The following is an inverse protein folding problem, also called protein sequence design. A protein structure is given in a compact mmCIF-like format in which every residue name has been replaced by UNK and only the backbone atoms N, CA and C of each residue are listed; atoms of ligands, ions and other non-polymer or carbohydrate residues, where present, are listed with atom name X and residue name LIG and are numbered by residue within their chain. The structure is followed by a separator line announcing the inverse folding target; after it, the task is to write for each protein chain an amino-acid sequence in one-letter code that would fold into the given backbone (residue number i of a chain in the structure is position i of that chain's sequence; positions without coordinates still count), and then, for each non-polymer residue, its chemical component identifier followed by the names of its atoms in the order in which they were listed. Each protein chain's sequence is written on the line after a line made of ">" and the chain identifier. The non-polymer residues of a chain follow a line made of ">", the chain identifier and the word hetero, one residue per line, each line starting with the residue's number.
data_IF_086330621546
#
_entry.id   IF_086330621546
#
_cell.length_a   1.000
_cell.length_b   1.000
_cell.length_c   1.000
_cell.angle_alpha   90.00
_cell.angle_beta   90.00
_cell.angle_gamma   90.00
#
_symmetry.space_group_name_H-M   'P 1'
#
loop_
_entity.id
_entity.type
_entity.pdbx_description
1 polymer ?
#
# COMPACT_ATOMS: atom_id res chain seq x y z
N UNK A 1 -10.11 32.59 47.52
CA UNK A 1 -9.78 32.68 45.50
C UNK A 1 -8.69 30.97 45.36
N UNK A 2 -9.99 30.13 45.06
CA UNK A 2 -8.87 28.82 44.98
C UNK A 2 -8.15 28.74 43.69
N UNK A 3 -6.76 28.86 43.42
CA UNK A 3 -6.26 28.48 42.35
C UNK A 3 -6.19 27.32 42.16
N UNK A 4 -7.20 27.04 40.73
CA UNK A 4 -7.70 25.66 40.44
C UNK A 4 -5.84 24.88 40.07
N UNK A 5 -5.82 23.62 39.62
CA UNK A 5 -5.03 22.89 39.25
C UNK A 5 -4.73 23.10 37.84
N UNK A 6 -4.45 24.44 37.11
CA UNK A 6 -4.10 24.14 35.14
C UNK A 6 -3.04 23.52 35.57
N UNK A 7 -1.98 23.25 36.05
CA UNK A 7 -0.71 22.57 36.01
C UNK A 7 -0.78 21.20 36.17
N UNK A 8 -1.40 20.29 36.39
CA UNK A 8 -1.61 18.95 36.30
C UNK A 8 -2.34 18.64 34.75
N UNK A 9 -3.22 19.26 34.13
CA UNK A 9 -3.74 19.41 33.20
C UNK A 9 -2.71 19.67 31.74
N UNK A 10 -2.19 20.37 31.95
CA UNK A 10 -0.89 20.71 31.16
C UNK A 10 -0.40 19.82 30.90
N UNK A 11 0.65 19.40 31.97
CA UNK A 11 1.52 18.41 32.25
C UNK A 11 1.03 16.98 31.84
N UNK A 12 0.07 16.69 31.83
CA UNK A 12 -0.76 15.33 30.93
C UNK A 12 -0.83 15.51 29.89
N UNK A 13 -1.42 16.76 29.19
CA UNK A 13 -1.47 16.94 28.01
C UNK A 13 -0.08 16.99 27.22
N UNK A 14 0.46 17.77 27.84
CA UNK A 14 2.13 17.62 27.25
C UNK A 14 2.82 16.47 26.88
N UNK A 15 2.64 15.27 28.26
CA UNK A 15 2.89 14.34 28.39
C UNK A 15 2.27 12.94 27.05
N UNK A 16 0.99 13.51 27.09
CA UNK A 16 0.42 12.56 25.94
C UNK A 16 0.65 13.24 24.55
N UNK A 17 1.16 14.14 24.32
CA UNK A 17 1.61 14.99 22.77
C UNK A 17 3.04 14.40 22.58
N UNK A 18 3.66 14.29 23.72
CA UNK A 18 4.91 13.89 23.50
C UNK A 18 4.79 12.21 22.90
N UNK A 19 3.86 11.43 23.74
CA UNK A 19 4.17 9.78 23.36
C UNK A 19 3.34 9.92 21.70
N UNK A 20 2.62 10.89 21.49
CA UNK A 20 1.89 10.51 20.09
C UNK A 20 3.26 11.17 19.04
N UNK A 21 3.84 12.11 19.30
CA UNK A 21 5.07 12.26 18.42
C UNK A 21 6.10 11.64 18.47
N UNK A 22 6.40 11.00 19.75
CA UNK A 22 7.60 9.49 19.46
C UNK A 22 6.86 8.29 18.78
N UNK A 23 5.85 8.24 18.76
CA UNK A 23 5.05 7.01 18.38
C UNK A 23 5.14 7.31 16.38
N UNK A 24 4.60 8.66 16.09
CA UNK A 24 4.87 9.04 14.58
C UNK A 24 6.42 9.11 14.22
N UNK A 25 7.58 9.73 14.98
CA UNK A 25 9.15 9.37 14.87
C UNK A 25 9.25 8.10 15.06
N UNK A 26 9.06 6.90 15.31
CA UNK A 26 9.24 5.46 15.21
C UNK A 26 8.49 5.36 14.08
N UNK A 27 7.65 5.29 13.57
CA UNK A 27 6.97 4.69 12.36
C UNK A 27 7.63 5.24 11.06
N UNK A 28 8.34 6.24 11.47
CA UNK A 28 8.81 7.09 10.66
C UNK A 28 10.53 6.21 10.52
N UNK A 29 11.06 6.30 11.83
CA UNK A 29 12.50 5.47 11.59
C UNK A 29 12.42 4.26 10.80
N UNK A 30 11.57 3.41 11.07
CA UNK A 30 11.47 1.96 10.43
C UNK A 30 11.05 2.39 8.89
N UNK A 31 11.06 3.03 8.39
CA UNK A 31 10.76 3.32 6.69
C UNK A 31 12.01 3.88 6.27
N UNK A 32 12.98 4.30 7.41
CA UNK A 32 14.48 4.93 7.28
C UNK A 32 15.42 3.66 6.89
N UNK A 33 15.03 2.51 7.63
CA UNK A 33 16.31 1.48 7.15
C UNK A 33 16.29 1.19 6.10
N UNK A 34 17.24 1.52 4.91
CA UNK A 34 17.55 0.98 3.87
C UNK A 34 17.96 -0.74 4.17
N UNK A 35 17.47 -1.87 3.60
CA UNK A 35 18.24 -2.67 3.64
C UNK A 35 19.50 -2.67 2.98
N UNK A 36 20.52 -3.41 3.64
CA UNK A 36 22.16 -3.34 2.73
C UNK A 36 21.88 -4.17 1.76
N UNK A 37 21.86 -3.93 0.65
CA UNK A 37 22.13 -4.63 -1.10
C UNK A 37 23.62 -5.32 0.11
N UNK A 38 23.88 -6.55 0.62
CA UNK A 38 24.90 -6.62 1.13
C UNK A 38 25.35 -8.12 0.43
N UNK A 39 24.80 -8.19 -0.92
CA UNK A 39 25.38 -9.07 -1.61
C UNK A 39 26.02 -8.75 -2.89
N UNK A 40 27.25 -9.05 -3.31
CA UNK A 40 27.65 -8.04 -4.43
C UNK A 40 27.21 -9.33 -5.91
N UNK A 41 26.76 -10.57 -5.89
CA UNK A 41 26.11 -11.48 -6.51
C UNK A 41 24.46 -10.18 -6.84
N UNK A 42 23.82 -10.27 -6.08
CA UNK A 42 22.65 -9.38 -5.93
C UNK A 42 22.89 -7.98 -7.14
N UNK A 43 23.77 -7.86 -6.81
CA UNK A 43 24.02 -6.16 -7.68
C UNK A 43 24.48 -6.80 -8.90
N UNK A 44 25.22 -7.57 -9.04
CA UNK A 44 25.45 -8.37 -10.63
C UNK A 44 24.31 -8.54 -11.12
N UNK A 45 23.25 -9.76 -10.38
CA UNK A 45 21.86 -9.91 -11.30
C UNK A 45 21.46 -8.91 -11.41
N UNK A 46 21.09 -7.49 -10.33
CA UNK A 46 20.52 -6.42 -10.63
C UNK A 46 20.63 -5.74 -12.01
N UNK A 47 22.21 -5.57 -12.20
CA UNK A 47 22.98 -5.02 -13.43
C UNK A 47 22.58 -5.77 -14.64
N UNK A 48 22.52 -7.16 -14.83
CA UNK A 48 22.23 -7.81 -15.34
C UNK A 48 20.68 -7.76 -16.07
N UNK A 49 20.04 -7.82 -15.03
CA UNK A 49 18.58 -7.63 -15.23
C UNK A 49 18.17 -6.20 -15.73
N UNK A 50 19.08 -5.01 -15.42
CA UNK A 50 18.50 -3.77 -16.27
C UNK A 50 19.14 -3.44 -17.57
N UNK A 51 20.10 -4.62 -17.71
CA UNK A 51 21.27 -4.42 -18.91
C UNK A 51 19.75 -5.13 -19.89
N UNK A 52 19.41 -6.09 -19.82
CA UNK A 52 18.18 -6.78 -20.47
C UNK A 52 17.36 -6.24 -21.08
N UNK A 53 16.57 -5.27 -20.04
CA UNK A 53 15.17 -4.31 -19.86
C UNK A 53 15.90 -3.41 -21.25
N UNK A 54 17.35 -2.60 -20.95
CA UNK A 54 17.76 -1.29 -21.94
C UNK A 54 17.61 -2.30 -23.62
N UNK A 55 18.48 -3.66 -23.39
CA UNK A 55 18.23 -3.92 -24.89
C UNK A 55 16.82 -4.04 -25.80
N UNK A 56 16.56 -4.97 -24.63
CA UNK A 56 15.20 -4.75 -24.86
C UNK A 56 14.07 -3.78 -25.28
N UNK A 57 14.28 -2.37 -25.01
CA UNK A 57 13.77 -1.59 -25.12
C UNK A 57 14.38 -1.05 -26.63
N UNK A 58 15.64 -1.11 -26.84
CA UNK A 58 15.71 -0.80 -28.27
C UNK A 58 14.91 -1.59 -29.36
N UNK A 59 14.70 -2.50 -29.06
CA UNK A 59 14.44 -3.85 -30.33
C UNK A 59 12.71 -3.61 -30.17
N UNK A 60 12.22 -3.19 -29.36
CA UNK A 60 10.71 -3.23 -29.00
C UNK A 60 10.27 -2.90 -30.61
N UNK A 61 10.35 -1.89 -31.45
CA UNK A 61 9.92 -1.88 -32.77
C UNK A 61 10.44 -2.29 -33.96
N UNK A 62 11.45 -2.72 -33.37
CA UNK A 62 12.43 -3.70 -35.15
C UNK A 62 11.85 -4.89 -34.66
N UNK A 63 11.89 -5.96 -33.45
CA UNK A 63 11.81 -7.33 -33.16
C UNK A 63 11.09 -7.06 -31.33
N UNK A 64 9.59 -7.09 -32.04
CA UNK A 64 8.69 -7.04 -30.88
C UNK A 64 8.74 -8.55 -29.53
N UNK A 65 9.10 -9.60 -30.88
CA UNK A 65 8.94 -10.59 -30.18
C UNK A 65 9.89 -11.33 -29.05
N UNK A 66 11.27 -11.05 -30.00
CA UNK A 66 12.27 -10.53 -29.00
C UNK A 66 12.57 -9.89 -28.23
N UNK A 67 12.35 -8.74 -28.12
CA UNK A 67 12.28 -7.77 -26.85
C UNK A 67 11.26 -8.23 -25.84
N UNK A 68 10.05 -9.21 -26.38
CA UNK A 68 9.28 -9.32 -24.42
C UNK A 68 9.73 -10.62 -24.09
N UNK A 69 10.65 -11.30 -25.20
CA UNK A 69 11.71 -12.56 -24.62
C UNK A 69 12.89 -11.63 -23.16
N UNK A 70 13.38 -10.88 -23.68
CA UNK A 70 14.18 -10.19 -23.00
C UNK A 70 14.00 -9.52 -22.07
N UNK A 71 12.42 -9.10 -21.98
CA UNK A 71 11.66 -8.57 -21.25
C UNK A 71 11.45 -9.55 -19.60
N UNK A 72 10.63 -10.40 -20.51
CA UNK A 72 10.53 -11.75 -19.56
C UNK A 72 12.11 -11.90 -18.53
N UNK A 73 13.15 -12.46 -19.23
CA UNK A 73 14.67 -12.98 -18.88
C UNK A 73 14.49 -11.70 -17.38
N UNK A 74 14.53 -10.33 -18.12
CA UNK A 74 14.86 -9.01 -16.91
C UNK A 74 14.09 -9.39 -15.77
N UNK A 75 12.60 -9.54 -15.84
CA UNK A 75 11.50 -9.76 -15.02
C UNK A 75 12.06 -11.07 -14.03
N UNK A 76 12.98 -12.15 -14.76
CA UNK A 76 12.90 -13.40 -14.11
C UNK A 76 14.15 -12.99 -13.22
N UNK A 77 15.32 -12.15 -13.66
CA UNK A 77 16.25 -12.04 -12.79
C UNK A 77 16.19 -10.65 -11.71
N UNK A 78 15.25 -10.04 -11.39
CA UNK A 78 14.59 -8.95 -10.39
C UNK A 78 14.25 -9.90 -9.57
N UNK A 79 12.87 -11.34 -10.11
CA UNK A 79 12.35 -12.20 -9.13
C UNK A 79 13.19 -12.80 -8.38
N UNK A 80 14.70 -13.33 -9.25
CA UNK A 80 15.64 -13.76 -8.24
C UNK A 80 16.28 -13.19 -7.30
N UNK A 81 16.23 -11.93 -7.40
CA UNK A 81 17.08 -11.05 -6.41
C UNK A 81 15.75 -10.78 -5.18
N UNK A 82 14.09 -10.36 -5.54
CA UNK A 82 13.10 -10.84 -4.72
C UNK A 82 13.08 -12.72 -3.80
N UNK A 83 13.32 -13.05 -4.69
CA UNK A 83 13.56 -14.07 -4.17
C UNK A 83 14.36 -14.68 -3.01
N UNK A 84 15.37 -13.99 -3.08
CA UNK A 84 16.47 -14.18 -2.23
C UNK A 84 16.43 -13.30 -0.46
N UNK A 85 14.98 -12.92 -0.61
CA UNK A 85 14.64 -12.22 0.63
C UNK A 85 14.80 -10.70 0.13
N UNK A 86 15.46 -9.90 -0.66
CA UNK A 86 15.68 -8.62 -0.61
C UNK A 86 14.19 -8.09 -0.82
N UNK A 87 14.01 -7.04 -0.43
CA UNK A 87 12.38 -6.25 -0.27
C UNK A 87 13.04 -4.60 -0.56
N UNK A 88 12.81 -4.54 -1.43
CA UNK A 88 13.24 -2.56 -2.01
C UNK A 88 12.14 -2.46 -3.03
N UNK A 89 11.56 -1.31 -2.64
CA UNK A 89 10.63 -0.46 -3.63
C UNK A 89 10.99 -0.18 -4.98
N UNK A 90 12.58 0.15 -5.38
CA UNK A 90 13.14 0.07 -6.85
C UNK A 90 12.90 -0.82 -7.41
N UNK A 91 13.33 -2.23 -6.32
CA UNK A 91 13.71 -3.38 -7.22
C UNK A 91 12.36 -3.76 -7.43
N UNK A 92 10.94 -3.92 -6.85
CA UNK A 92 9.46 -4.30 -7.21
C UNK A 92 9.25 -3.26 -8.31
N UNK A 93 9.61 -2.17 -8.65
CA UNK A 93 9.23 -0.93 -9.26
C UNK A 93 9.48 -1.99 -11.18
N UNK A 94 11.19 -1.86 -10.68
CA UNK A 94 11.78 -2.25 -12.43
C UNK A 94 11.14 -4.03 -12.40
N UNK A 95 10.95 -4.76 -11.33
CA UNK A 95 10.40 -6.23 -11.78
C UNK A 95 8.76 -5.56 -12.29
N UNK A 96 7.97 -4.23 -11.93
CA UNK A 96 6.63 -4.41 -12.36
C UNK A 96 6.72 -3.78 -14.15
N UNK A 97 7.44 -3.18 -14.27
CA UNK A 97 8.19 -2.53 -15.75
C UNK A 97 8.55 -3.71 -16.41
N UNK A 98 9.34 -4.33 -16.42
CA UNK A 98 9.47 -5.50 -16.84
C UNK A 98 8.42 -6.86 -17.35
N UNK A 99 7.50 -6.68 -16.20
CA UNK A 99 6.56 -7.56 -15.90
C UNK A 99 5.50 -7.20 -17.04
N UNK A 100 5.21 -5.87 -17.34
CA UNK A 100 4.41 -5.06 -18.12
C UNK A 100 4.57 -5.69 -19.52
N UNK A 101 5.94 -4.76 -19.21
CA UNK A 101 6.57 -4.82 -21.08
C UNK A 101 6.63 -6.41 -21.56
N UNK A 102 6.55 -7.40 -20.76
CA UNK A 102 6.48 -8.91 -21.06
C UNK A 102 4.89 -9.43 -20.47
N UNK A 103 3.91 -8.53 -20.54
CA UNK A 103 2.59 -9.29 -21.04
C UNK A 103 2.43 -9.88 -19.68
N UNK A 104 2.80 -9.75 -18.62
CA UNK A 104 2.45 -10.60 -17.10
C UNK A 104 1.69 -9.63 -16.37
N UNK A 105 0.35 -9.35 -16.71
CA UNK A 105 -0.05 -7.88 -16.28
C UNK A 105 -0.52 -8.56 -15.08
N UNK A 106 -0.61 -9.36 -14.68
CA UNK A 106 -1.03 -10.12 -13.23
C UNK A 106 0.05 -9.60 -12.18
N UNK A 107 1.29 -10.31 -12.42
CA UNK A 107 2.25 -10.00 -11.32
C UNK A 107 2.73 -8.77 -11.43
N UNK A 108 2.92 -8.07 -12.65
CA UNK A 108 3.00 -6.28 -12.74
C UNK A 108 2.19 -5.62 -11.66
N UNK A 109 0.79 -5.95 -12.17
CA UNK A 109 0.02 -4.95 -10.67
C UNK A 109 0.58 -5.52 -9.11
N UNK A 110 1.10 -6.73 -9.06
CA UNK A 110 1.22 -7.42 -7.75
C UNK A 110 2.78 -6.83 -7.67
N UNK A 111 3.74 -6.67 -7.96
CA UNK A 111 5.21 -6.09 -8.08
C UNK A 111 5.15 -4.25 -7.92
N UNK A 112 3.52 -3.85 -8.43
CA UNK A 112 3.97 -1.98 -8.16
C UNK A 112 2.80 -2.30 -6.97
N UNK A 113 1.92 -2.69 -6.32
CA UNK A 113 1.14 -2.96 -5.31
C UNK A 113 2.29 -3.15 -3.98
N UNK A 114 3.17 -3.96 -4.05
CA UNK A 114 4.47 -3.88 -3.47
C UNK A 114 5.68 -3.12 -3.81
N UNK A 115 5.77 -2.43 -4.56
CA UNK A 115 6.51 -1.29 -4.16
C UNK A 115 5.66 -0.31 -4.06
N UNK A 116 3.86 0.02 -3.89
CA UNK A 116 3.74 1.55 -3.34
C UNK A 116 3.54 1.29 -2.15
N UNK A 117 3.93 -0.30 -1.72
CA UNK A 117 3.70 -0.57 -0.18
C UNK A 117 5.04 0.25 0.48
N UNK A 118 6.50 -0.05 -0.40
CA UNK A 118 7.51 0.18 0.21
C UNK A 118 7.90 1.61 -0.33
N UNK A 119 7.00 2.06 -1.08
CA UNK A 119 7.50 3.75 -1.71
C UNK A 119 6.56 4.47 -1.59
N UNK A 120 5.86 4.67 -0.40
CA UNK A 120 4.72 5.60 -0.35
C UNK A 120 4.37 6.63 -0.91
N UNK A 121 3.91 6.96 -2.03
CA UNK A 121 3.50 8.16 -2.69
C UNK A 121 4.68 8.42 -4.04
N UNK A 122 5.48 7.53 -4.37
CA UNK A 122 6.23 7.86 -5.80
C UNK A 122 5.05 7.70 -6.80
N UNK A 123 5.13 8.47 -7.50
CA UNK A 123 4.22 9.13 -8.43
C UNK A 123 4.52 8.10 -9.65
N UNK A 124 5.77 7.59 -10.11
CA UNK A 124 5.58 6.73 -10.73
C UNK A 124 5.06 5.40 -10.84
N UNK A 125 5.33 4.94 -9.35
CA UNK A 125 4.75 3.90 -9.44
C UNK A 125 3.13 3.88 -9.50
N UNK A 126 2.34 4.83 -8.83
CA UNK A 126 0.90 5.02 -9.16
C UNK A 126 0.52 5.51 -10.73
N UNK A 127 1.20 6.07 -11.47
CA UNK A 127 1.21 6.25 -13.21
C UNK A 127 1.43 4.68 -14.08
N UNK A 128 2.29 3.79 -13.47
CA UNK A 128 2.42 2.40 -13.72
C UNK A 128 1.63 1.46 -13.81
N UNK A 129 1.13 1.48 -12.35
CA UNK A 129 0.16 0.82 -11.45
C UNK A 129 -1.62 1.01 -12.35
N UNK A 130 -1.93 2.57 -12.67
CA UNK A 130 -2.78 2.40 -13.55
C UNK A 130 -2.75 2.28 -14.66
N UNK A 131 -1.57 2.37 -15.45
CA UNK A 131 -1.55 1.83 -16.61
C UNK A 131 -1.17 0.41 -16.88
N UNK A 132 -0.79 -0.44 -15.72
CA UNK A 132 -1.34 -1.92 -15.97
C UNK A 132 -2.69 -1.99 -15.60
N UNK A 133 -3.43 -1.64 -14.98
CA UNK A 133 -4.85 -1.63 -14.47
C UNK A 133 -5.63 -1.23 -15.94
N UNK A 134 -5.28 -0.55 -16.71
CA UNK A 134 -6.28 0.09 -17.93
C UNK A 134 -5.73 -0.79 -18.56
N UNK A 135 -4.78 -1.78 -18.94
CA UNK A 135 -4.57 -3.21 -19.96
C UNK A 135 -5.38 -3.80 -19.62
N UNK A 136 -5.79 -4.73 -18.05
CA UNK A 136 -6.43 -5.63 -17.75
C UNK A 136 -7.84 -5.09 -17.74
N UNK A 137 -8.38 -3.73 -17.84
CA UNK A 137 -9.84 -3.57 -17.90
C UNK A 137 -10.31 -3.65 -19.37
N UNK A 138 -9.51 -3.60 -20.51
CA UNK A 138 -9.62 -3.58 -21.88
C UNK A 138 -10.33 -4.93 -21.81
N UNK A 139 -9.45 -5.73 -20.97
CA UNK A 139 -9.90 -7.40 -21.20
C UNK A 139 -11.61 -7.80 -20.81
N UNK A 140 -11.63 -6.80 -19.45
CA UNK A 140 -12.42 -7.24 -18.46
C UNK A 140 -13.96 -6.73 -19.02
N UNK A 141 -15.06 -7.16 -18.55
CA UNK A 141 -16.89 -6.58 -18.35
C UNK A 141 -16.82 -5.73 -16.80
N UNK A 142 -17.67 -4.63 -17.20
CA UNK A 142 -17.67 -3.69 -16.96
C UNK A 142 -18.09 -3.37 -14.93
N UNK A 143 -17.29 -2.18 -14.72
CA UNK A 143 -17.51 -2.04 -12.87
C UNK A 143 -18.87 -1.50 -12.61
N UNK A 144 -19.01 -2.59 -11.06
CA UNK A 144 -19.79 -2.24 -10.05
C UNK A 144 -20.51 -0.89 -9.84
N UNK A 145 -20.84 -0.17 -9.81
CA UNK A 145 -21.72 1.08 -9.16
C UNK A 145 -21.40 0.68 -7.81
N UNK A 146 -20.31 1.79 -7.05
CA UNK A 146 -20.25 2.10 -5.79
C UNK A 146 -21.28 2.46 -5.14
N UNK A 147 -21.69 2.56 -3.57
CA UNK A 147 -22.60 2.96 -2.79
C UNK A 147 -21.92 4.80 -2.66
N UNK A 148 -23.29 5.51 -1.94
CA UNK A 148 -22.47 7.08 -1.91
C UNK A 148 -21.81 7.28 -0.33
N UNK A 149 -21.95 5.95 0.02
CA UNK A 149 -20.85 6.74 1.42
C UNK A 149 -19.51 5.96 0.64
N UNK A 150 -19.02 5.45 0.21
CA UNK A 150 -18.46 4.61 -0.80
C UNK A 150 -17.90 5.74 -1.72
N UNK A 151 -18.56 6.88 -2.25
CA UNK A 151 -17.82 7.84 -2.93
C UNK A 151 -17.15 8.80 -1.82
N UNK A 152 -17.34 9.26 -0.71
CA UNK A 152 -17.08 10.28 0.16
C UNK A 152 -15.44 9.37 0.79
N UNK A 153 -15.43 8.24 1.08
CA UNK A 153 -14.05 7.59 1.43
C UNK A 153 -13.93 7.58 0.31
N UNK A 154 -13.93 7.27 -0.83
CA UNK A 154 -13.21 7.24 -2.37
C UNK A 154 -12.56 9.01 -2.74
N UNK A 155 -13.32 10.23 -2.51
CA UNK A 155 -12.32 11.40 -2.48
C UNK A 155 -11.63 11.20 -1.37
N UNK A 156 -11.40 10.54 0.14
CA UNK A 156 -10.54 10.71 0.69
C UNK A 156 -9.29 9.94 0.89
N UNK A 157 -9.73 8.91 -0.34
CA UNK A 157 -8.83 7.88 -1.01
C UNK A 157 -7.71 8.44 -1.65
N UNK A 158 -8.45 9.35 -2.41
CA UNK A 158 -8.05 10.08 -3.66
C UNK A 158 -6.37 11.23 -3.45
N UNK A 159 -6.88 11.53 -1.73
CA UNK A 159 -5.39 12.64 -1.32
C UNK A 159 -4.43 10.98 -0.82
N UNK A 160 -3.10 11.44 -1.38
CA UNK A 160 -2.11 10.65 -1.21
C UNK A 160 -1.71 10.67 -0.07
N UNK A 161 -1.05 9.30 0.19
CA UNK A 161 -1.15 9.12 1.84
C UNK A 161 0.16 9.75 2.79
N UNK A 162 1.11 9.99 1.85
CA UNK A 162 2.27 11.14 2.45
C UNK A 162 1.11 12.63 2.94
N UNK A 163 0.62 13.14 1.98
CA UNK A 163 -0.19 14.49 1.94
C UNK A 163 -0.69 14.11 3.21
N UNK A 164 -1.78 13.15 3.88
CA UNK A 164 -2.86 12.86 5.16
C UNK A 164 -1.55 12.69 5.92
N UNK A 165 -0.05 12.13 5.82
CA UNK A 165 0.64 12.33 7.42
C UNK A 165 1.01 14.03 7.45
N UNK A 166 1.45 14.79 6.48
CA UNK A 166 1.33 16.09 6.52
C UNK A 166 1.08 16.94 6.85
N UNK A 167 -0.17 16.80 6.54
CA UNK A 167 -1.62 17.70 7.01
C UNK A 167 -1.87 17.20 8.55
N UNK A 168 -1.89 15.65 8.94
CA UNK A 168 -2.16 15.93 10.53
C UNK A 168 -0.97 16.00 11.44
N UNK A 169 0.28 16.20 10.79
CA UNK A 169 1.65 17.26 11.26
C UNK A 169 1.18 18.38 11.28
N UNK A 170 0.88 19.24 10.11
CA UNK A 170 0.59 20.50 9.97
C UNK A 170 -0.68 21.02 11.22
N UNK A 171 -1.55 20.33 10.84
CA UNK A 171 -2.66 20.27 12.04
C UNK A 171 -2.36 20.57 13.61
N UNK A 172 -1.41 19.31 13.87
CA UNK A 172 -0.74 19.15 15.43
C UNK A 172 0.14 20.55 15.44
N UNK A 173 1.10 21.20 14.37
CA UNK A 173 1.47 21.95 15.00
C UNK A 173 0.69 23.08 15.27
N UNK A 174 -0.56 23.76 14.03
CA UNK A 174 -1.41 24.83 14.44
C UNK A 174 -2.24 24.82 15.77
N UNK A 175 -2.47 23.29 16.43
CA UNK A 175 -2.83 23.13 17.71
C UNK A 175 -1.94 24.09 18.57
N UNK A 176 -1.03 24.08 18.49
CA UNK A 176 0.56 24.26 19.45
C UNK A 176 0.49 25.57 19.26
N UNK A 177 0.45 26.54 17.80
CA UNK A 177 0.99 27.75 17.57
C UNK A 177 -0.56 28.34 18.18
N UNK A 178 -1.52 27.66 18.01
CA UNK A 178 -2.63 28.72 18.99
C UNK A 178 -2.38 28.58 20.68
N UNK A 179 -2.30 27.25 20.90
CA UNK A 179 -1.87 27.67 22.62
C UNK A 179 -0.69 28.29 23.08
N UNK A 180 -0.27 28.54 22.17
CA UNK A 180 1.13 29.43 22.91
C UNK A 180 0.91 30.23 22.41
N UNK A 181 0.42 31.54 21.41
CA UNK A 181 0.18 32.93 21.47
C UNK A 181 -0.85 33.13 22.35
N UNK A 182 -1.98 32.03 22.28
CA UNK A 182 -3.11 32.07 23.80
C UNK A 182 -2.22 32.62 24.50
N UNK A 183 -1.27 31.89 24.90
CA UNK A 183 -0.62 31.87 26.74
C UNK A 183 0.42 33.67 26.24
N UNK A 184 1.29 33.96 25.25
CA UNK A 184 2.06 34.83 24.99
C UNK A 184 1.01 36.40 24.59
N UNK A 185 0.02 36.28 24.21
CA UNK A 185 -1.02 37.15 23.62
C UNK A 185 -2.15 37.62 24.72
N UNK A 186 -1.85 36.72 26.17
CA UNK A 186 -3.03 36.94 27.04
C UNK A 186 -4.38 37.28 26.84
N UNK A 187 -4.70 36.07 25.67
CA UNK A 187 -6.10 36.48 24.80
C UNK A 187 -7.21 36.07 25.62
N UNK A 188 -7.03 35.83 26.82
CA UNK A 188 -8.28 35.37 28.43
C UNK A 188 -9.23 35.96 28.03
N UNK A 189 -9.76 37.70 27.44
CA UNK A 189 -10.58 38.56 27.72
C UNK A 189 -11.74 39.08 26.43
N UNK A 190 -11.02 38.73 25.18
CA UNK A 190 -11.73 38.85 24.28
C UNK A 190 -11.59 38.17 22.90
N UNK A 191 -10.82 36.82 22.46
CA UNK A 191 -10.85 36.20 21.84
C UNK A 191 -11.55 35.08 22.11
N UNK A 192 -12.77 34.34 21.71
CA UNK A 192 -13.36 33.07 22.13
C UNK A 192 -11.83 31.32 21.73
N UNK A 193 -10.72 31.82 22.00
CA UNK A 193 -9.91 30.63 21.88
C UNK A 193 -10.16 29.33 22.36
N UNK A 194 -10.98 29.24 23.34
CA UNK A 194 -11.18 27.76 23.71
C UNK A 194 -12.14 26.92 22.36
N UNK A 195 -13.43 27.79 22.13
CA UNK A 195 -13.82 26.52 20.94
C UNK A 195 -12.93 26.69 19.68
N UNK A 196 -12.40 27.45 19.37
CA UNK A 196 -11.08 27.24 18.34
C UNK A 196 -9.97 26.21 18.64
N UNK A 197 -9.97 26.24 19.97
CA UNK A 197 -8.60 25.42 20.49
C UNK A 197 -9.45 23.88 20.16
N UNK A 198 -10.51 24.04 20.79
CA UNK A 198 -11.65 22.64 20.73
C UNK A 198 -11.73 22.02 19.12
N UNK A 199 -12.12 23.08 18.49
CA UNK A 199 -12.42 22.10 16.98
C UNK A 199 -10.83 22.24 16.46
N UNK A 200 -10.06 22.71 16.59
CA UNK A 200 -8.40 22.74 16.03
C UNK A 200 -7.66 21.21 16.43
N UNK A 201 -8.43 20.75 17.15
CA UNK A 201 -7.93 19.26 18.30
C UNK A 201 -8.73 18.60 17.59
N UNK A 202 -9.88 19.03 17.66
CA UNK A 202 -11.50 17.85 17.15
C UNK A 202 -10.79 17.57 15.57
N UNK A 203 -10.58 18.49 14.82
CA UNK A 203 -9.94 18.57 13.62
C UNK A 203 -8.89 17.50 13.65
N UNK A 204 -7.92 18.19 14.41
CA UNK A 204 -6.44 17.36 14.06
C UNK A 204 -6.77 15.88 14.50
N UNK A 205 -7.68 15.28 15.58
CA UNK A 205 -7.82 13.94 16.19
C UNK A 205 -8.29 13.07 15.11
N UNK A 206 -9.60 13.73 14.07
CA UNK A 206 -9.87 13.21 13.37
C UNK A 206 -9.16 12.72 12.44
N UNK A 207 -8.54 13.62 11.82
CA UNK A 207 -6.84 13.51 10.67
C UNK A 207 -6.53 12.47 10.78
N UNK A 208 -6.06 12.47 12.35
CA UNK A 208 -4.48 11.36 12.70
C UNK A 208 -5.31 10.28 13.17
N UNK A 209 -6.43 10.19 13.74
CA UNK A 209 -7.70 8.72 13.24
C UNK A 209 -7.64 7.76 12.37
N UNK A 210 -7.88 8.99 10.91
CA UNK A 210 -8.52 8.05 9.74
C UNK A 210 -6.76 7.78 9.29
N UNK A 211 -5.61 9.00 9.71
CA UNK A 211 -4.84 7.97 9.20
C UNK A 211 -4.17 6.60 9.88
N UNK A 212 -4.27 6.80 11.29
CA UNK A 212 -3.73 5.58 11.85
C UNK A 212 -4.68 4.49 11.47
N UNK A 213 -6.45 4.58 11.35
CA UNK A 213 -6.71 3.15 10.84
C UNK A 213 -6.89 3.10 9.72
N UNK A 214 -6.00 3.80 8.65
CA UNK A 214 -5.71 3.16 7.43
C UNK A 214 -4.21 2.55 7.46
N UNK A 215 -3.35 2.75 7.92
CA UNK A 215 -1.76 2.08 8.38
C UNK A 215 -2.13 0.77 8.77
N UNK A 216 -3.11 1.04 10.00
CA UNK A 216 -3.45 -0.24 10.42
C UNK A 216 -4.20 -1.34 9.35
N UNK A 217 -5.60 -0.58 8.84
CA UNK A 217 -5.76 -1.74 7.85
C UNK A 217 -4.91 -2.72 6.23
N UNK A 218 -4.18 -1.78 5.60
CA UNK A 218 -3.06 -1.59 5.47
C UNK A 218 -1.87 -3.28 5.78
N UNK A 219 -2.13 -3.16 6.87
CA UNK A 219 -1.34 -4.20 7.46
C UNK A 219 -2.02 -5.59 7.89
N UNK A 220 -3.56 -4.93 8.64
CA UNK A 220 -4.23 -6.62 9.09
C UNK A 220 -4.99 -7.21 7.81
N UNK A 221 -5.16 -6.51 6.54
CA UNK A 221 -5.51 -6.71 4.98
C UNK A 221 -5.25 -6.08 4.17
N UNK A 222 -3.60 -6.91 3.69
CA UNK A 222 -2.81 -6.74 2.61
C UNK A 222 -3.70 -6.14 1.27
N UNK A 223 -3.47 -5.76 0.17
CA UNK A 223 -3.79 -5.82 -1.17
C UNK A 223 -3.22 -6.78 -1.88
N UNK A 224 -3.98 -8.01 -2.85
CA UNK A 224 -3.49 -8.86 -3.27
C UNK A 224 -4.32 -8.78 -4.98
N UNK A 225 -3.64 -9.73 -5.46
CA UNK A 225 -4.05 -9.86 -7.24
C UNK A 225 -3.90 -10.81 -7.58
N UNK A 226 -4.87 -11.72 -8.30
CA UNK A 226 -4.79 -12.64 -9.22
C UNK A 226 -3.75 -12.53 -10.24
N UNK A 227 -2.97 -13.50 -10.30
CA UNK A 227 -1.79 -13.73 -10.99
C UNK A 227 -1.95 -14.71 -12.11
N UNK A 228 -3.09 -15.30 -12.28
CA UNK A 228 -3.63 -16.35 -13.39
C UNK A 228 -5.01 -16.17 -13.94
N UNK A 229 -5.09 -17.16 -15.45
CA UNK A 229 -6.53 -16.54 -15.70
C UNK A 229 -7.25 -17.77 -15.26
N UNK A 230 -8.50 -17.62 -15.56
CA UNK A 230 -9.77 -18.55 -15.28
C UNK A 230 -9.56 -19.25 -13.82
N UNK A 231 -9.46 -18.30 -12.96
CA UNK A 231 -9.56 -18.64 -11.50
C UNK A 231 -10.66 -18.64 -10.67
N UNK A 232 -10.73 -20.20 -10.28
CA UNK A 232 -12.24 -20.69 -9.76
C UNK A 232 -12.66 -20.10 -8.47
N UNK A 233 -12.91 -19.46 -7.92
CA UNK A 233 -13.03 -18.73 -6.62
C UNK A 233 -14.23 -19.83 -5.95
N UNK A 234 -13.70 -20.18 -4.89
CA UNK A 234 -14.40 -21.13 -4.10
C UNK A 234 -15.19 -20.85 -2.78
N UNK A 235 -16.40 -21.36 -2.06
CA UNK A 235 -16.90 -21.06 -0.95
C UNK A 235 -16.28 -21.44 0.21
N UNK A 236 -15.09 -22.38 -0.01
CA UNK A 236 -14.20 -23.00 1.23
C UNK A 236 -13.00 -23.49 0.42
N UNK A 237 -11.64 -23.77 1.67
CA UNK A 237 -10.49 -23.40 1.65
C UNK A 237 -10.29 -24.81 1.35
N UNK A 238 -10.76 -25.28 -0.17
CA UNK A 238 -10.67 -27.07 -0.84
C UNK A 238 -11.08 -26.86 -1.91
N UNK A 239 -10.33 -27.81 -3.10
CA UNK A 239 -10.96 -28.49 -4.44
C UNK A 239 -12.26 -28.94 -4.32
N UNK A 240 -12.76 -29.22 -3.28
CA UNK A 240 -14.29 -29.93 -3.32
C UNK A 240 -15.33 -28.99 -2.96
N UNK A 241 -15.08 -27.54 -2.51
CA UNK A 241 -16.29 -26.89 -2.45
C UNK A 241 -16.49 -26.29 -4.14
N UNK A 242 -18.05 -26.10 -3.85
CA UNK A 242 -18.79 -25.12 -4.79
C UNK A 242 -18.06 -23.92 -5.40
N UNK A 243 -18.06 -23.34 -6.32
CA UNK A 243 -17.74 -22.09 -6.80
C UNK A 243 -18.32 -20.71 -5.90
N UNK A 244 -17.55 -19.93 -5.66
CA UNK A 244 -18.27 -18.82 -5.27
C UNK A 244 -19.13 -17.62 -5.92
N UNK A 245 -18.07 -17.58 -7.39
CA UNK A 245 -18.74 -16.89 -8.37
C UNK A 245 -19.13 -17.69 -9.55
N UNK A 246 -20.48 -16.99 -10.55
CA UNK A 246 -21.02 -18.29 -11.61
C UNK A 246 -19.57 -18.25 -12.60
N UNK A 247 -19.42 -16.89 -12.44
CA UNK A 247 -17.72 -16.97 -13.61
C UNK A 247 -16.46 -16.57 -12.68
N UNK A 248 -15.45 -17.76 -13.30
CA UNK A 248 -13.91 -17.98 -12.96
C UNK A 248 -13.47 -15.82 -13.51
N UNK A 249 -12.32 -15.35 -12.26
CA UNK A 249 -11.67 -14.37 -12.25
C UNK A 249 -10.58 -14.37 -13.00
N UNK A 250 -10.58 -13.39 -13.59
CA UNK A 250 -9.20 -13.46 -14.58
C UNK A 250 -8.29 -12.47 -14.05
N UNK A 251 -7.06 -12.99 -14.44
CA UNK A 251 -5.53 -12.42 -14.05
C UNK A 251 -5.74 -10.51 -13.90
N UNK A 252 -5.14 -10.52 -12.86
CA UNK A 252 -5.30 -8.74 -12.56
C UNK A 252 -6.10 -8.38 -12.22
N UNK A 253 -6.88 -9.35 -11.50
CA UNK A 253 -8.32 -9.24 -10.57
C UNK A 253 -7.38 -8.65 -9.44
N UNK A 254 -7.66 -7.50 -8.59
CA UNK A 254 -7.69 -7.26 -7.06
C UNK A 254 -8.44 -7.57 -6.33
N UNK A 255 -8.06 -8.31 -5.27
CA UNK A 255 -8.74 -7.55 -3.98
C UNK A 255 -8.04 -7.32 -2.46
N UNK A 256 -8.62 -7.57 -1.34
CA UNK A 256 -8.34 -7.66 0.21
C UNK A 256 -8.00 -9.16 0.13
N UNK A 257 -6.63 -9.31 0.67
CA UNK A 257 -6.63 -10.39 1.96
C UNK A 257 -7.23 -10.53 3.28
N UNK A 258 -8.56 -11.35 3.47
CA UNK A 258 -8.80 -11.55 5.60
C UNK A 258 -8.60 -12.54 6.02
N UNK A 259 -8.20 -13.70 5.45
CA UNK A 259 -7.67 -14.69 5.85
C UNK A 259 -6.86 -15.88 5.67
N UNK A 260 -6.15 -16.49 6.11
CA UNK A 260 -4.88 -17.40 5.21
C UNK A 260 -4.87 -18.58 6.07
N UNK A 261 -4.82 -19.96 4.84
CA UNK A 261 -4.69 -20.86 5.38
C UNK A 261 -4.32 -21.78 4.47
N UNK A 262 -3.17 -22.71 5.57
CA UNK A 262 -2.54 -23.79 4.23
C UNK A 262 -2.69 -23.86 2.97
N UNK A 263 -2.18 -23.47 1.77
CA UNK A 263 -2.38 -23.40 0.26
C UNK A 263 -3.59 -22.44 -0.25
N UNK A 264 -4.22 -21.98 0.69
CA UNK A 264 -5.50 -20.97 0.35
C UNK A 264 -5.61 -19.33 1.54
N UNK A 265 -5.74 -18.45 0.21
CA UNK A 265 -6.58 -17.15 0.81
C UNK A 265 -7.44 -17.22 0.98
N UNK A 266 -8.39 -16.41 1.78
CA UNK A 266 -9.24 -16.30 1.79
C UNK A 266 -9.41 -14.54 0.96
N UNK A 267 -10.27 -14.19 0.22
CA UNK A 267 -9.94 -13.23 -0.29
C UNK A 267 -11.50 -12.40 -0.11
N UNK A 268 -11.72 -10.73 -0.36
CA UNK A 268 -12.63 -9.90 -0.34
C UNK A 268 -12.18 -8.93 -2.11
N UNK A 269 -13.04 -9.37 -3.03
CA UNK A 269 -12.94 -8.24 -4.03
C UNK A 269 -13.52 -6.85 -3.84
N UNK A 270 -13.55 -6.18 -4.63
CA UNK A 270 -13.89 -4.73 -4.79
C UNK A 270 -15.25 -4.55 -4.40
N UNK A 271 -16.25 -5.20 -4.84
CA UNK A 271 -18.35 -5.69 -5.17
C UNK A 271 -18.37 -6.11 -3.52
N UNK A 272 -17.31 -6.19 -2.48
CA UNK A 272 -17.57 -6.72 -1.55
C UNK A 272 -18.00 -8.51 -1.31
N UNK A 273 -18.25 -9.32 -2.01
CA UNK A 273 -18.21 -10.83 -2.53
C UNK A 273 -16.64 -11.00 -1.92
N UNK A 274 -16.65 -12.52 -0.95
CA UNK A 274 -15.76 -13.00 -0.83
C UNK A 274 -15.79 -14.50 -1.19
N UNK A 275 -14.59 -14.78 -1.40
CA UNK A 275 -14.30 -16.41 -1.02
C UNK A 275 -12.91 -17.17 -1.10
N UNK A 276 -12.60 -18.29 -1.68
CA UNK A 276 -10.90 -18.76 -1.14
C UNK A 276 -10.26 -19.15 -2.71
N UNK A 277 -9.36 -18.53 -2.88
CA UNK A 277 -8.41 -18.71 -3.74
C UNK A 277 -7.14 -19.42 -3.34
N UNK A 278 -6.86 -20.54 -4.53
CA UNK A 278 -5.26 -20.60 -4.30
C UNK A 278 -4.34 -20.22 -3.84
N UNK A 279 -2.99 -19.84 -3.11
CA UNK A 279 -1.87 -19.28 -2.75
C UNK A 279 -1.40 -19.26 -4.41
N UNK A 280 -1.48 -20.40 -5.08
CA UNK A 280 -0.30 -20.88 -6.20
C UNK A 280 -1.23 -19.24 -7.14
N UNK A 281 -2.21 -19.25 -7.09
CA UNK A 281 -3.66 -18.14 -8.50
C UNK A 281 -3.33 -16.84 -7.62
N UNK A 282 -2.36 -16.05 -6.91
CA UNK A 282 -2.64 -14.94 -5.96
C UNK A 282 -1.22 -14.68 -5.71
N UNK A 283 -0.82 -13.21 -5.66
CA UNK A 283 0.07 -12.40 -5.01
C UNK A 283 -0.37 -11.44 -4.10
N UNK A 284 -0.14 -11.68 -3.08
CA UNK A 284 -0.53 -10.65 -1.60
C UNK A 284 0.99 -9.59 -1.23
N UNK A 285 0.79 -8.19 -1.17
CA UNK A 285 1.55 -7.67 -0.77
C UNK A 285 2.06 -7.69 0.55
N UNK A 286 3.43 -7.31 1.15
CA UNK A 286 3.87 -7.02 2.27
C UNK A 286 4.53 -8.76 2.84
N UNK A 287 4.75 -8.92 3.90
CA UNK A 287 5.55 -10.07 4.70
C UNK A 287 4.66 -11.48 4.46
N UNK A 288 3.45 -10.89 4.68
CA UNK A 288 2.53 -12.40 4.56
C UNK A 288 2.96 -13.05 3.64
N UNK A 289 3.34 -12.41 2.83
CA UNK A 289 3.27 -13.77 1.47
C UNK A 289 4.51 -14.56 1.38
N UNK A 290 5.57 -13.58 2.37
CA UNK A 290 6.85 -14.64 2.46
C UNK A 290 6.54 -15.59 3.68
N UNK A 291 5.85 -15.43 5.00
CA UNK A 291 5.80 -16.54 5.95
C UNK A 291 4.82 -17.45 5.42
N UNK A 292 3.71 -17.42 4.82
CA UNK A 292 2.87 -18.46 4.13
C UNK A 292 4.08 -19.31 3.25
N UNK A 293 4.66 -18.30 1.93
CA UNK A 293 5.54 -19.60 1.54
C UNK A 293 6.14 -20.80 1.98
N UNK A 294 6.91 -20.05 3.62
CA UNK A 294 7.56 -20.34 4.45
C UNK A 294 7.00 -21.51 5.44
N UNK A 295 6.12 -21.35 5.77
CA UNK A 295 5.05 -22.36 6.40
C UNK A 295 4.29 -23.55 5.17
N UNK A 296 4.25 -23.66 3.83
CA UNK A 296 4.06 -24.23 2.99
C UNK A 296 4.89 -25.59 2.27
N UNK A 297 5.89 -25.32 3.24
CA UNK A 297 7.37 -26.14 2.49
C UNK A 297 7.28 -27.12 3.89
#
# INVERSE_FOLDING_TARGET
>A
MKIFPLHDSLRNFVAFSVVILSMTIFAQAQVLSTPRVSDETNLVIATEAQSKYDEATTLVVNDPEHARELFRESAAKFQRIVDSGISNGELFFNLGNALVQSDDLGRAIGAYLEAQRLLPGDARIEVNLSHARSLVAEGASPTVESEPLDRVASLWRVVAFPTRIWSAFISWILVWFIIVAGILFGWTARVPWRPLLITASAICLGISVTVGVDALRREINPPGVLVNDQVVVRKGNGEGFAPAFTEPLTRGAEFTMIEVRPGWYRIRLTDGQSGWVKTSDAQVAGEVASEVARASE
#
